data_IF_576209861699
#
_entry.id   IF_576209861699
#
_cell.length_a   1.000
_cell.length_b   1.000
_cell.length_c   1.000
_cell.angle_alpha   90.00
_cell.angle_beta   90.00
_cell.angle_gamma   90.00
#
_symmetry.space_group_name_H-M   'P 1'
#
loop_
_entity.id
_entity.type
_entity.pdbx_description
1 polymer ?
#
# COMPACT_ATOMS: atom_id res chain seq x y z
N UNK A 1 -7.57 7.26 -9.20
CA UNK A 1 -7.73 6.11 -8.35
C UNK A 1 -9.13 6.46 -7.33
N UNK A 2 -9.85 6.12 -7.49
CA UNK A 2 -10.93 6.12 -6.33
C UNK A 2 -10.70 6.06 -4.72
N UNK A 3 -11.15 6.37 -3.65
CA UNK A 3 -10.82 5.95 -1.94
C UNK A 3 -11.29 5.26 -1.28
N UNK A 4 -11.96 4.08 -2.18
CA UNK A 4 -12.37 2.46 -2.51
C UNK A 4 -11.58 1.77 -3.02
N UNK A 5 -10.27 2.19 -3.64
CA UNK A 5 -9.14 1.62 -4.10
C UNK A 5 -8.17 1.20 -2.95
N UNK A 6 -7.94 2.63 -2.58
CA UNK A 6 -6.75 2.68 -1.10
C UNK A 6 -7.28 2.02 -0.28
N UNK A 7 -8.43 1.96 0.47
CA UNK A 7 -9.01 1.13 1.21
C UNK A 7 -8.92 -0.67 1.50
N UNK A 8 -9.09 -1.05 -0.31
CA UNK A 8 -8.80 -2.23 -0.70
C UNK A 8 -7.40 -2.85 -0.39
N UNK A 9 -6.14 -2.04 -0.95
CA UNK A 9 -5.15 -1.85 -0.93
C UNK A 9 -3.98 -1.74 0.48
N UNK A 10 -4.88 -1.28 1.32
CA UNK A 10 -4.38 -1.34 2.53
C UNK A 10 -5.12 -2.19 3.26
N UNK A 11 -6.30 -2.88 3.51
CA UNK A 11 -6.19 -3.96 3.98
C UNK A 11 -5.75 -5.07 3.24
N UNK A 12 -5.60 -5.37 2.04
CA UNK A 12 -4.30 -6.56 1.69
C UNK A 12 -3.21 -6.27 1.99
N UNK A 13 -2.43 -5.37 2.22
CA UNK A 13 -1.32 -5.54 3.28
C UNK A 13 -1.39 -5.54 4.73
N UNK A 14 -2.57 -5.74 5.32
CA UNK A 14 -2.72 -5.69 6.74
C UNK A 14 -2.56 -7.44 6.87
N UNK A 15 -3.65 -7.61 5.87
CA UNK A 15 -3.99 -9.14 5.85
C UNK A 15 -2.82 -10.07 5.33
N UNK A 16 -1.69 -9.49 4.65
CA UNK A 16 -0.65 -10.34 4.04
C UNK A 16 0.25 -10.05 5.83
N UNK A 17 0.38 -8.98 5.89
CA UNK A 17 1.52 -8.53 7.42
C UNK A 17 1.12 -9.45 8.12
N UNK A 18 -0.40 -9.90 8.75
CA UNK A 18 -1.31 -10.40 9.50
C UNK A 18 -0.82 -12.51 9.40
N UNK A 19 -0.89 -12.50 7.83
CA UNK A 19 -0.87 -14.14 7.55
C UNK A 19 0.62 -14.38 7.71
N UNK A 20 1.83 -13.63 7.39
CA UNK A 20 3.46 -13.84 7.59
C UNK A 20 3.38 -13.68 8.84
N UNK A 21 3.21 -13.04 9.54
CA UNK A 21 3.16 -13.20 11.39
C UNK A 21 2.66 -14.36 12.03
N UNK A 22 1.37 -14.82 11.54
CA UNK A 22 0.52 -16.15 11.66
C UNK A 22 1.18 -17.71 11.20
N UNK A 23 2.12 -17.35 9.63
CA UNK A 23 2.52 -18.80 9.63
C UNK A 23 4.53 -18.91 10.21
N UNK A 24 4.68 -17.43 10.30
CA UNK A 24 6.17 -17.59 11.27
C UNK A 24 6.11 -18.16 12.81
N UNK A 25 4.55 -17.70 13.03
CA UNK A 25 4.94 -18.11 14.85
C UNK A 25 4.40 -19.72 14.63
N UNK A 26 3.45 -20.06 13.54
CA UNK A 26 3.27 -21.65 13.45
C UNK A 26 4.24 -22.71 13.13
N UNK A 27 5.23 -22.06 12.19
CA UNK A 27 6.43 -22.83 12.22
C UNK A 27 7.57 -22.28 12.82
N UNK A 28 8.25 -21.25 13.59
CA UNK A 28 9.21 -21.16 14.25
C UNK A 28 9.24 -22.00 15.73
N UNK A 29 8.01 -22.02 16.23
CA UNK A 29 8.26 -22.12 17.92
C UNK A 29 7.89 -23.87 17.83
N UNK A 30 7.56 -24.72 16.93
CA UNK A 30 7.78 -26.25 16.91
C UNK A 30 9.44 -26.14 16.44
N UNK A 31 10.04 -25.36 15.79
CA UNK A 31 11.43 -25.52 15.60
C UNK A 31 12.12 -24.99 16.93
N UNK A 32 11.59 -24.86 17.69
CA UNK A 32 12.27 -24.06 19.03
C UNK A 32 12.02 -25.52 20.19
N UNK A 33 10.49 -26.14 20.15
CA UNK A 33 10.43 -27.26 20.61
C UNK A 33 11.62 -28.59 20.34
N UNK A 34 12.03 -28.70 18.76
CA UNK A 34 13.17 -29.62 18.47
C UNK A 34 14.54 -29.07 19.34
N UNK A 35 14.90 -28.15 19.20
CA UNK A 35 16.07 -27.38 19.76
C UNK A 35 16.17 -27.32 21.70
N UNK A 36 15.08 -27.07 22.22
CA UNK A 36 15.03 -27.41 23.53
C UNK A 36 14.88 -28.64 23.84
N UNK A 37 14.38 -29.26 23.31
CA UNK A 37 14.43 -31.02 24.07
C UNK A 37 15.41 -31.42 25.10
N UNK A 38 16.77 -30.74 25.01
CA UNK A 38 17.89 -31.19 25.93
C UNK A 38 17.50 -30.01 26.89
N UNK A 39 16.69 -29.05 27.21
CA UNK A 39 16.45 -28.03 28.43
C UNK A 39 15.50 -28.94 29.50
N UNK A 40 15.92 -29.55 30.28
CA UNK A 40 15.04 -29.54 31.24
C UNK A 40 13.72 -30.28 31.22
N UNK A 41 12.96 -30.18 32.07
CA UNK A 41 11.68 -30.71 32.43
C UNK A 41 10.76 -29.42 31.96
N UNK A 42 11.31 -28.27 31.00
CA UNK A 42 10.37 -27.24 30.36
C UNK A 42 9.17 -27.56 30.09
N UNK A 43 7.82 -27.11 30.15
CA UNK A 43 6.76 -27.48 29.58
C UNK A 43 6.25 -27.25 28.42
N UNK A 44 6.41 -28.01 27.17
CA UNK A 44 5.80 -27.79 26.16
C UNK A 44 4.62 -27.19 25.55
N UNK A 45 3.91 -27.53 26.40
CA UNK A 45 2.11 -26.83 26.05
C UNK A 45 1.88 -25.28 25.53
N UNK A 46 2.94 -24.54 26.21
CA UNK A 46 2.88 -23.13 26.04
C UNK A 46 3.02 -22.80 24.42
N UNK A 47 4.29 -23.44 24.13
CA UNK A 47 4.98 -23.36 22.95
C UNK A 47 3.83 -23.75 21.64
N UNK A 48 3.38 -25.44 22.45
CA UNK A 48 2.40 -25.64 21.12
C UNK A 48 0.82 -24.88 21.48
N UNK A 49 0.99 -24.05 22.00
CA UNK A 49 -1.04 -23.58 22.48
C UNK A 49 -0.20 -22.18 21.49
N UNK A 50 1.01 -21.49 21.45
CA UNK A 50 0.93 -20.27 20.44
C UNK A 50 1.47 -20.91 18.96
N UNK A 51 1.75 -22.31 18.89
CA UNK A 51 1.66 -22.63 17.16
C UNK A 51 0.44 -22.82 16.47
N UNK A 52 -0.35 -23.40 17.58
CA UNK A 52 -1.72 -23.31 17.24
C UNK A 52 -2.74 -22.03 17.20
N UNK A 53 -2.40 -21.00 17.99
CA UNK A 53 -3.49 -19.84 18.09
C UNK A 53 -3.00 -19.40 16.23
N UNK A 54 -1.63 -19.49 16.61
CA UNK A 54 -0.79 -19.01 14.70
C UNK A 54 -1.30 -19.99 13.57
N UNK A 55 -1.17 -20.73 14.04
CA UNK A 55 -2.12 -21.93 12.76
C UNK A 55 -3.42 -22.08 11.95
N UNK A 56 -4.68 -21.30 13.50
CA UNK A 56 -5.73 -21.41 13.43
C UNK A 56 -5.92 -19.92 12.81
N UNK A 57 -4.85 -18.73 12.89
CA UNK A 57 -5.51 -17.66 12.34
C UNK A 57 -4.85 -17.34 10.95
N UNK A 58 -3.94 -18.28 10.61
CA UNK A 58 -3.21 -18.77 9.11
C UNK A 58 -4.63 -19.06 8.60
N UNK A 59 -5.10 -20.17 9.05
CA UNK A 59 -5.93 -21.07 7.99
C UNK A 59 -7.30 -20.39 7.85
N UNK A 60 -7.71 -19.32 9.71
CA UNK A 60 -8.89 -18.33 8.78
C UNK A 60 -9.14 -17.46 7.90
N UNK A 61 -7.22 -17.38 7.81
CA UNK A 61 -7.24 -15.79 6.66
C UNK A 61 -7.63 -16.31 5.53
N UNK A 62 -6.47 -17.67 5.27
CA UNK A 62 -6.58 -18.83 3.58
C UNK A 62 -8.27 -19.19 3.12
N UNK A 63 -9.01 -19.31 4.73
CA UNK A 63 -9.94 -19.69 3.96
C UNK A 63 -11.16 -18.49 4.05
N UNK A 64 -11.37 -17.93 5.22
CA UNK A 64 -12.50 -16.78 5.34
C UNK A 64 -12.06 -15.25 4.43
N UNK A 65 -10.73 -15.27 4.40
CA UNK A 65 -10.32 -14.08 3.11
C UNK A 65 -10.56 -14.11 1.64
N UNK A 66 -10.66 -15.59 1.72
CA UNK A 66 -11.18 -15.66 0.03
C UNK A 66 -12.53 -15.12 -0.54
N UNK A 67 -12.93 -15.29 0.80
CA UNK A 67 -14.60 -15.07 0.33
C UNK A 67 -15.27 -14.02 0.55
N UNK A 68 -14.35 -13.15 1.57
CA UNK A 68 -15.04 -12.04 2.23
C UNK A 68 -13.59 -10.57 2.27
N UNK A 69 -14.32 -9.80 1.32
CA UNK A 69 -12.92 -8.18 1.84
C UNK A 69 -13.60 -7.89 3.05
N UNK A 70 -12.28 -8.31 4.16
CA UNK A 70 -12.92 -8.07 5.51
C UNK A 70 -12.39 -6.75 5.91
N UNK A 71 -12.54 -5.60 7.23
CA UNK A 71 -12.10 -5.02 7.52
C UNK A 71 -10.42 -4.70 8.01
N UNK A 72 -10.06 -3.95 7.90
CA UNK A 72 -8.64 -3.50 8.35
C UNK A 72 -8.32 -3.50 9.80
N UNK A 73 -9.35 -3.47 10.38
CA UNK A 73 -9.56 -3.61 11.88
C UNK A 73 -9.29 -5.22 12.36
N UNK A 74 -9.80 -6.09 11.53
CA UNK A 74 -10.19 -7.69 12.15
C UNK A 74 -8.35 -7.98 12.39
N UNK A 75 -8.15 -7.68 11.01
CA UNK A 75 -6.56 -7.72 10.73
C UNK A 75 -5.90 -7.53 11.56
N UNK A 76 -5.54 -6.04 11.68
CA UNK A 76 -5.02 -5.71 13.15
C UNK A 76 -5.48 -6.84 14.72
N UNK A 77 -6.54 -6.87 14.89
CA UNK A 77 -6.66 -7.57 16.05
C UNK A 77 -6.50 -8.97 16.35
N UNK A 78 -6.58 -9.46 14.88
CA UNK A 78 -5.50 -10.92 15.00
C UNK A 78 -3.86 -10.94 14.70
N UNK A 79 -3.75 -9.88 14.25
CA UNK A 79 -1.77 -9.73 14.65
C UNK A 79 -2.08 -9.52 15.65
N UNK A 80 -2.47 -8.88 16.66
CA UNK A 80 -2.03 -8.79 18.05
C UNK A 80 -2.57 -9.94 19.05
N UNK A 81 -3.62 -10.43 18.75
CA UNK A 81 -3.60 -11.76 19.14
C UNK A 81 -2.79 -13.17 18.96
N UNK A 82 -2.00 -12.79 17.83
CA UNK A 82 -0.92 -13.50 17.77
C UNK A 82 0.09 -13.09 18.46
N UNK A 83 0.19 -12.11 18.54
CA UNK A 83 1.62 -11.36 18.82
C UNK A 83 1.38 -11.74 20.52
N UNK A 84 0.20 -11.97 21.35
CA UNK A 84 -0.20 -11.61 22.23
C UNK A 84 0.08 -13.26 23.09
N UNK A 85 -0.43 -14.05 22.47
CA UNK A 85 -0.01 -15.58 22.18
C UNK A 85 1.82 -16.14 22.12
N UNK A 86 2.23 -15.03 21.04
CA UNK A 86 4.17 -15.66 21.44
C UNK A 86 4.31 -14.81 22.99
N UNK A 87 3.40 -13.81 23.13
CA UNK A 87 4.15 -12.89 24.55
C UNK A 87 4.10 -13.52 25.83
N UNK A 88 2.66 -14.21 25.92
CA UNK A 88 1.95 -15.56 27.00
C UNK A 88 3.44 -16.45 26.93
N UNK A 89 3.43 -16.93 25.54
CA UNK A 89 4.41 -18.22 25.86
C UNK A 89 5.84 -17.90 26.49
N UNK A 90 6.53 -17.21 25.89
CA UNK A 90 7.58 -16.55 26.28
C UNK A 90 7.68 -16.22 28.33
N UNK A 91 6.24 -15.69 28.47
CA UNK A 91 6.35 -15.54 29.64
C UNK A 91 6.49 -16.81 30.61
N UNK A 92 5.33 -18.04 29.88
CA UNK A 92 5.68 -18.99 31.17
C UNK A 92 6.84 -19.84 30.37
N UNK A 93 7.80 -19.52 29.30
CA UNK A 93 8.97 -20.36 29.39
C UNK A 93 10.17 -19.43 30.09
N UNK A 94 10.04 -18.07 30.53
CA UNK A 94 10.89 -17.65 30.83
C UNK A 94 11.70 -18.00 31.70
N UNK A 95 11.38 -18.47 32.65
CA UNK A 95 12.15 -19.14 33.95
C UNK A 95 12.80 -20.20 33.92
N UNK A 96 12.17 -21.40 33.28
CA UNK A 96 13.26 -22.59 32.72
C UNK A 96 14.39 -22.11 31.49
N UNK A 97 14.00 -21.14 30.47
CA UNK A 97 15.48 -20.46 29.76
C UNK A 97 16.41 -20.16 30.42
N UNK A 98 15.92 -19.35 31.80
CA UNK A 98 17.17 -18.81 32.39
C UNK A 98 18.08 -19.74 33.34
N UNK A 99 17.65 -21.21 33.12
CA UNK A 99 18.39 -22.07 33.96
C UNK A 99 19.32 -22.64 32.90
N UNK A 100 19.01 -22.44 31.48
CA UNK A 100 20.54 -22.79 30.67
C UNK A 100 21.64 -21.84 30.23
N UNK A 101 22.86 -21.91 30.78
CA UNK A 101 23.85 -20.77 30.78
C UNK A 101 24.20 -20.95 29.21
N UNK A 102 23.90 -21.38 27.86
CA UNK A 102 23.68 -21.05 26.59
C UNK A 102 23.34 -19.97 26.21
N UNK A 103 21.79 -20.05 26.66
CA UNK A 103 20.32 -18.88 26.39
C UNK A 103 21.12 -17.81 26.42
N UNK A 104 20.86 -17.14 25.37
CA UNK A 104 20.46 -14.56 25.50
C UNK A 104 19.40 -14.83 26.28
N UNK A 105 19.61 -14.16 27.74
CA UNK A 105 18.43 -13.61 28.04
C UNK A 105 17.30 -12.76 27.65
N UNK A 106 15.59 -13.36 27.44
CA UNK A 106 15.14 -12.41 26.61
C UNK A 106 14.72 -12.24 24.95
N UNK A 107 15.50 -13.39 24.37
CA UNK A 107 15.98 -13.50 23.17
C UNK A 107 14.54 -13.43 22.47
N UNK A 108 13.68 -14.10 22.41
CA UNK A 108 12.35 -13.85 21.82
C UNK A 108 12.05 -12.40 21.46
N UNK A 109 11.99 -12.05 23.23
CA UNK A 109 11.25 -10.62 23.15
C UNK A 109 12.12 -9.31 22.55
N UNK A 110 13.26 -9.51 22.24
CA UNK A 110 13.98 -8.79 21.17
C UNK A 110 13.88 -9.02 19.91
N UNK A 111 14.18 -10.19 19.56
CA UNK A 111 13.56 -10.91 18.14
C UNK A 111 12.45 -10.19 17.48
N UNK A 112 11.36 -10.42 18.79
CA UNK A 112 9.91 -9.83 18.78
C UNK A 112 9.62 -8.81 17.94
N UNK A 113 10.33 -7.79 19.01
CA UNK A 113 10.32 -6.13 18.80
C UNK A 113 10.54 -5.70 17.37
N UNK A 114 11.85 -6.78 17.07
CA UNK A 114 12.36 -6.31 15.76
C UNK A 114 10.91 -6.73 14.60
N UNK A 115 10.90 -7.72 14.62
CA UNK A 115 9.82 -8.81 13.79
C UNK A 115 8.62 -8.21 13.16
N UNK A 116 7.88 -7.75 14.49
CA UNK A 116 6.82 -6.48 14.95
C UNK A 116 6.79 -5.30 13.87
N UNK A 117 8.49 -5.01 14.14
CA UNK A 117 8.61 -3.94 13.20
C UNK A 117 8.66 -3.73 11.97
N UNK A 118 8.66 -5.43 11.31
CA UNK A 118 8.82 -5.55 9.85
C UNK A 118 7.48 -5.86 9.35
N UNK A 119 7.09 -6.55 10.17
CA UNK A 119 5.52 -7.21 9.79
C UNK A 119 4.28 -6.28 10.51
N UNK A 120 4.22 -5.52 11.46
CA UNK A 120 2.99 -4.60 11.78
C UNK A 120 1.93 -4.44 10.39
N UNK A 121 0.92 -4.79 10.81
CA UNK A 121 -0.35 -4.18 9.73
C UNK A 121 -0.52 -2.43 10.00
N UNK A 122 -0.46 -1.91 11.34
CA UNK A 122 -0.21 -0.64 11.51
C UNK A 122 0.06 0.22 12.93
N UNK A 123 0.47 1.40 12.57
CA UNK A 123 0.91 2.17 13.69
C UNK A 123 0.85 1.71 14.74
N UNK A 124 -0.73 2.02 15.00
CA UNK A 124 -1.00 1.91 16.50
C UNK A 124 -0.84 0.03 16.97
N UNK A 125 -0.74 -0.98 16.55
CA UNK A 125 -1.18 -2.45 16.66
C UNK A 125 0.84 -2.63 16.41
N UNK A 126 1.49 -2.12 15.26
CA UNK A 126 2.84 -2.47 15.86
C UNK A 126 3.75 -2.18 16.93
N UNK A 127 3.32 -0.13 17.63
CA UNK A 127 3.53 0.40 18.80
C UNK A 127 3.32 -0.39 20.04
N UNK A 128 1.87 -0.80 20.04
CA UNK A 128 1.60 -1.18 21.19
C UNK A 128 2.33 -2.92 21.14
N UNK A 129 2.47 -3.75 20.60
CA UNK A 129 3.07 -4.87 20.67
C UNK A 129 4.63 -4.42 20.53
N UNK A 130 5.45 -3.64 20.11
CA UNK A 130 6.68 -3.58 20.68
C UNK A 130 6.92 -2.69 21.75
N UNK A 131 6.00 -2.24 22.41
CA UNK A 131 5.65 -1.62 23.92
C UNK A 131 5.86 -2.93 24.71
N UNK A 132 4.96 -3.71 24.08
CA UNK A 132 4.39 -5.41 25.07
C UNK A 132 5.54 -5.80 25.26
N UNK A 133 6.73 -6.14 23.76
CA UNK A 133 7.98 -7.02 23.64
C UNK A 133 9.04 -5.86 24.59
N UNK A 134 8.82 -5.23 24.75
CA UNK A 134 9.93 -4.24 25.67
C UNK A 134 9.92 -4.45 26.96
N UNK A 135 8.56 -4.18 27.17
CA UNK A 135 8.63 -3.41 29.01
C UNK A 135 7.94 -5.00 29.49
N UNK A 136 7.30 -6.02 29.09
CA UNK A 136 6.77 -6.92 29.68
C UNK A 136 8.17 -7.60 30.24
N UNK A 137 9.31 -8.23 29.86
CA UNK A 137 10.38 -9.08 30.03
C UNK A 137 11.43 -7.94 31.03
N UNK A 138 11.36 -6.78 31.03
CA UNK A 138 11.39 -5.83 32.11
C UNK A 138 11.05 -5.98 33.29
N UNK A 139 9.72 -5.66 32.96
CA UNK A 139 8.54 -6.30 34.45
C UNK A 139 8.98 -7.62 34.82
N UNK A 140 9.30 -8.74 34.50
CA UNK A 140 9.91 -9.78 34.46
C UNK A 140 10.93 -10.01 35.16
N UNK A 141 12.37 -9.47 34.70
CA UNK A 141 13.50 -9.17 35.39
C UNK A 141 12.97 -8.47 36.62
N UNK A 142 12.70 -7.24 37.12
CA UNK A 142 12.45 -7.04 38.59
C UNK A 142 11.60 -7.97 39.26
N UNK A 143 11.09 -8.39 39.14
CA UNK A 143 10.25 -9.84 39.42
C UNK A 143 11.35 -10.69 40.01
N UNK A 144 12.06 -11.16 39.61
CA UNK A 144 12.91 -12.16 39.69
C UNK A 144 13.34 -12.28 40.83
N UNK A 145 13.85 -13.67 41.31
CA UNK A 145 14.49 -13.57 42.72
C UNK A 145 16.00 -13.32 42.38
N UNK A 146 16.61 -12.78 43.58
CA UNK A 146 17.66 -12.11 43.31
C UNK A 146 18.92 -13.04 42.95
N UNK A 147 18.74 -14.43 43.12
CA UNK A 147 19.63 -15.26 43.03
C UNK A 147 19.74 -15.68 41.22
N UNK A 148 18.27 -15.14 40.43
CA UNK A 148 18.05 -14.92 39.16
C UNK A 148 18.67 -14.32 38.27
N UNK A 149 18.26 -13.08 38.98
CA UNK A 149 19.09 -11.77 38.67
C UNK A 149 20.31 -11.95 38.60
N UNK A 150 20.50 -12.03 39.96
CA UNK A 150 22.28 -12.29 39.68
C UNK A 150 23.26 -12.85 38.60
N UNK A 151 22.71 -13.92 37.47
CA UNK A 151 22.92 -14.58 36.46
C UNK A 151 22.39 -14.29 35.22
N UNK A 152 21.91 -12.69 35.13
CA UNK A 152 21.92 -11.98 33.98
C UNK A 152 22.85 -11.11 34.15
N UNK A 153 23.02 -9.78 33.06
CA UNK A 153 23.97 -8.90 33.53
C UNK A 153 22.73 -7.78 33.45
N UNK A 154 23.14 -6.97 34.51
CA UNK A 154 22.49 -5.61 35.11
C UNK A 154 22.14 -4.67 33.49
N UNK A 155 22.59 -4.70 32.77
CA UNK A 155 22.47 -3.89 32.16
C UNK A 155 21.23 -4.74 30.75
N UNK A 156 20.97 -5.71 30.68
CA UNK A 156 19.96 -6.18 29.95
C UNK A 156 18.55 -5.64 29.97
N UNK A 157 17.96 -5.31 31.34
CA UNK A 157 16.83 -4.11 30.93
C UNK A 157 16.94 -2.97 29.61
N UNK A 158 18.28 -2.62 30.50
CA UNK A 158 18.17 -1.02 29.09
C UNK A 158 18.77 -1.54 28.06
N UNK A 159 18.96 -2.89 27.47
CA UNK A 159 19.29 -3.69 26.24
C UNK A 159 17.68 -3.95 25.49
N UNK A 160 16.94 -4.06 26.19
CA UNK A 160 15.54 -4.67 26.08
C UNK A 160 14.92 -3.24 25.42
N UNK A 161 14.90 -2.06 26.42
CA UNK A 161 14.81 -0.88 25.63
C UNK A 161 14.94 -0.10 24.56
N UNK A 162 15.96 -0.57 24.32
CA UNK A 162 17.01 -0.11 23.09
C UNK A 162 16.48 -1.23 21.92
N UNK A 163 16.25 -2.44 22.40
CA UNK A 163 15.81 -2.94 20.86
C UNK A 163 13.86 -2.31 20.63
N UNK A 164 13.54 -2.22 21.72
CA UNK A 164 12.15 -1.52 21.20
C UNK A 164 12.43 0.00 20.86
N UNK A 165 13.10 0.81 21.17
CA UNK A 165 13.17 2.16 20.82
C UNK A 165 13.61 1.81 18.88
N UNK A 166 14.69 0.91 18.62
CA UNK A 166 15.08 0.63 17.74
C UNK A 166 14.06 0.14 16.79
N UNK A 167 13.23 -1.21 17.24
CA UNK A 167 12.17 -1.33 16.68
C UNK A 167 10.91 -0.37 16.06
N UNK A 168 10.58 0.70 17.36
CA UNK A 168 9.86 2.09 17.03
C UNK A 168 10.33 2.49 16.24
N UNK A 169 11.71 3.02 16.07
CA UNK A 169 12.12 3.60 15.22
C UNK A 169 12.07 3.16 13.13
N UNK A 170 12.29 1.68 13.44
CA UNK A 170 12.08 0.90 12.18
C UNK A 170 11.01 0.89 11.85
N UNK A 171 9.76 0.70 12.54
CA UNK A 171 8.53 0.64 12.25
C UNK A 171 7.75 2.27 11.09
N UNK A 172 8.67 3.10 12.53
CA UNK A 172 7.72 4.53 12.09
C UNK A 172 8.35 4.62 10.38
N UNK A 173 9.64 4.34 10.06
CA UNK A 173 10.61 4.68 9.22
C UNK A 173 9.74 3.99 7.63
N UNK A 174 10.01 2.54 7.58
CA UNK A 174 8.89 1.39 6.93
C UNK A 174 7.49 2.42 6.56
N UNK A 175 6.52 2.63 7.45
CA UNK A 175 5.48 3.46 7.41
C UNK A 175 5.23 4.88 6.66
N UNK A 176 6.41 5.38 6.95
CA UNK A 176 6.66 6.59 6.44
C UNK A 176 7.37 6.41 5.34
N UNK A 177 8.20 5.95 4.60
CA UNK A 177 8.57 5.06 3.51
C UNK A 177 7.46 4.97 2.62
N UNK A 178 6.01 3.88 2.62
CA UNK A 178 5.04 3.14 2.48
C UNK A 178 3.77 4.63 1.81
N UNK A 179 4.32 5.50 2.60
CA UNK A 179 3.30 6.95 2.47
C UNK A 179 4.15 7.62 1.30
N UNK A 180 5.39 7.47 1.51
CA UNK A 180 6.00 8.76 0.35
C UNK A 180 5.50 7.89 -1.27
N UNK A 181 6.10 6.69 -0.60
CA UNK A 181 5.75 5.89 -1.82
C UNK A 181 4.40 5.88 -2.81
N UNK A 182 3.75 5.83 -1.91
CA UNK A 182 1.94 5.95 -2.34
C UNK A 182 1.39 7.61 -3.10
N UNK A 183 2.37 8.31 -2.28
CA UNK A 183 2.18 9.68 -2.65
C UNK A 183 3.17 9.95 -4.08
N UNK A 184 3.78 9.80 -4.09
CA UNK A 184 4.74 9.77 -5.60
C UNK A 184 4.33 8.67 -6.58
N UNK A 185 3.70 7.28 -6.49
CA UNK A 185 2.88 7.12 -7.42
C UNK A 185 2.08 7.39 -7.73
N UNK A 186 1.15 8.47 -6.68
CA UNK A 186 -0.52 9.06 -6.88
C UNK A 186 -0.10 10.22 -8.25
N UNK A 187 0.82 11.19 -7.28
CA UNK A 187 1.21 12.22 -8.12
C UNK A 187 2.08 11.71 -9.66
N UNK A 188 2.58 10.47 -9.90
CA UNK A 188 2.47 10.01 -11.50
C UNK A 188 1.39 9.71 -12.09
N UNK A 189 0.70 9.05 -11.30
CA UNK A 189 -0.62 8.65 -12.09
C UNK A 189 -1.58 10.07 -12.62
N UNK A 190 -1.64 11.34 -11.45
CA UNK A 190 -2.03 12.37 -12.28
C UNK A 190 -1.46 13.12 -12.91
N UNK A 191 -0.54 12.88 -12.78
CA UNK A 191 0.35 13.52 -14.16
C UNK A 191 0.27 13.02 -15.16
N UNK A 192 0.34 11.49 -15.55
CA UNK A 192 -0.03 10.57 -16.68
C UNK A 192 -1.22 10.89 -17.16
N UNK A 193 -2.31 11.24 -16.38
CA UNK A 193 -3.56 11.47 -16.86
C UNK A 193 -3.64 12.75 -17.55
N UNK A 194 -3.31 13.95 -16.98
CA UNK A 194 -3.43 15.05 -17.16
C UNK A 194 -2.39 15.39 -19.03
N UNK A 195 -0.98 14.37 -18.96
CA UNK A 195 -0.72 14.76 -20.03
C UNK A 195 -1.64 13.77 -21.37
N UNK A 196 -2.36 12.52 -20.99
CA UNK A 196 -2.92 12.25 -21.77
C UNK A 196 -4.25 12.71 -22.33
N UNK A 197 -5.05 13.69 -21.08
CA UNK A 197 -5.88 14.72 -21.92
C UNK A 197 -5.19 15.79 -22.26
N UNK A 198 -4.65 16.30 -22.33
CA UNK A 198 -3.51 17.17 -23.02
C UNK A 198 -3.42 16.83 -24.48
N UNK A 199 -2.57 15.51 -24.78
CA UNK A 199 -2.86 15.10 -25.97
C UNK A 199 -3.88 14.83 -26.67
N UNK A 200 -5.13 14.32 -26.06
CA UNK A 200 -6.33 14.10 -26.93
C UNK A 200 -6.79 15.52 -26.98
N UNK A 201 -6.67 16.61 -26.16
CA UNK A 201 -7.23 17.92 -27.02
C UNK A 201 -6.41 18.42 -27.70
N UNK A 202 -5.30 18.30 -28.34
CA UNK A 202 -4.12 18.33 -28.94
C UNK A 202 -4.81 17.83 -30.36
N UNK A 203 -4.98 16.53 -30.18
CA UNK A 203 -5.61 15.64 -31.31
C UNK A 203 -6.65 16.16 -31.88
N UNK A 204 -7.70 16.57 -31.04
CA UNK A 204 -8.99 17.21 -31.47
C UNK A 204 -8.48 18.48 -32.40
N UNK A 205 -7.61 19.51 -31.17
CA UNK A 205 -7.36 20.36 -32.73
C UNK A 205 -6.83 20.32 -33.82
N UNK A 206 -5.78 19.12 -34.09
CA UNK A 206 -5.28 19.00 -35.30
C UNK A 206 -6.56 18.34 -36.39
N UNK A 207 -7.11 17.58 -36.05
CA UNK A 207 -8.13 16.97 -36.78
C UNK A 207 -9.36 18.10 -37.09
N UNK A 208 -9.57 19.01 -36.08
CA UNK A 208 -10.61 19.86 -36.26
C UNK A 208 -10.36 20.96 -37.40
N UNK A 209 -9.03 21.45 -37.48
CA UNK A 209 -8.55 22.21 -38.17
C UNK A 209 -8.64 22.06 -39.75
N UNK A 210 -8.61 21.12 -40.78
CA UNK A 210 -8.47 21.22 -42.01
C UNK A 210 -10.07 21.18 -42.13
N UNK A 211 -11.42 20.68 -41.72
CA UNK A 211 -12.39 20.63 -41.92
C UNK A 211 -13.15 22.32 -41.59
N UNK A 212 -12.59 22.85 -40.36
CA UNK A 212 -13.26 24.24 -40.62
C UNK A 212 -12.14 25.14 -41.53
N UNK A 213 -11.25 24.83 -41.95
CA UNK A 213 -10.74 25.54 -43.30
C UNK A 213 -11.37 24.82 -44.49
N UNK A 214 -12.09 24.44 -44.47
CA UNK A 214 -12.88 23.58 -45.82
C UNK A 214 -14.15 24.28 -45.64
N UNK A 215 -14.80 24.35 -44.22
CA UNK A 215 -16.20 24.89 -44.21
C UNK A 215 -15.99 26.20 -44.63
N UNK A 216 -14.84 27.20 -44.22
CA UNK A 216 -14.89 28.32 -44.39
C UNK A 216 -14.48 28.87 -45.96
N UNK A 217 -13.67 28.16 -46.60
CA UNK A 217 -13.81 28.03 -48.16
C UNK A 217 -14.86 28.09 -48.52
N UNK A 218 -15.69 26.90 -48.48
CA UNK A 218 -17.24 26.68 -49.33
C UNK A 218 -17.95 27.34 -48.89
N UNK A 219 -18.22 28.14 -47.65
CA UNK A 219 -18.88 29.45 -46.93
C UNK A 219 -18.53 30.37 -48.00
N UNK A 220 -17.74 31.27 -47.84
CA UNK A 220 -16.93 32.00 -49.24
C UNK A 220 -17.59 31.71 -50.52
N UNK A 221 -17.17 30.63 -51.15
CA UNK A 221 -17.65 30.36 -52.16
C UNK A 221 -19.30 30.57 -52.49
N UNK A 222 -19.48 29.91 -51.64
CA UNK A 222 -21.18 29.68 -51.41
C UNK A 222 -21.65 31.46 -51.78
N UNK A 223 -21.29 32.67 -50.83
CA UNK A 223 -20.82 33.75 -50.36
C UNK A 223 -20.93 34.65 -52.20
N UNK A 224 -20.19 34.11 -53.08
CA UNK A 224 -19.80 34.47 -54.03
C UNK A 224 -20.69 34.26 -55.78
N UNK A 225 -21.49 33.48 -55.16
CA UNK A 225 -22.43 32.53 -55.92
C UNK A 225 -23.57 33.12 -55.64
N UNK A 226 -24.14 33.19 -54.67
CA UNK A 226 -25.66 33.51 -54.65
C UNK A 226 -25.63 34.24 -53.45
N UNK A 227 -26.17 35.39 -53.82
CA UNK A 227 -26.12 36.81 -52.75
C UNK A 227 -27.28 36.58 -51.93
N UNK A 228 -28.40 35.82 -52.04
CA UNK A 228 -29.60 35.82 -51.70
C UNK A 228 -29.69 35.31 -50.20
N UNK A 229 -27.92 34.31 -49.82
CA UNK A 229 -28.01 33.70 -48.44
C UNK A 229 -27.43 33.87 -47.70
N UNK A 230 -27.18 35.56 -47.39
CA UNK A 230 -26.63 35.71 -46.28
C UNK A 230 -26.68 35.92 -44.86
N UNK A 231 -28.43 35.64 -44.60
CA UNK A 231 -27.88 35.46 -42.86
C UNK A 231 -28.11 34.13 -42.44
N UNK A 232 -28.00 33.12 -43.27
CA UNK A 232 -27.00 31.72 -43.01
C UNK A 232 -25.96 31.60 -43.03
N UNK A 233 -25.33 32.28 -43.80
CA UNK A 233 -23.82 32.14 -44.46
C UNK A 233 -23.43 33.25 -43.08
N UNK A 234 -23.72 34.38 -42.33
CA UNK A 234 -23.53 35.44 -41.20
C UNK A 234 -23.62 34.16 -40.17
N UNK A 235 -24.60 33.21 -39.71
CA UNK A 235 -24.50 32.57 -38.80
C UNK A 235 -23.47 31.49 -38.81
N UNK A 236 -23.24 31.13 -39.90
CA UNK A 236 -21.91 30.04 -39.95
C UNK A 236 -20.69 30.56 -39.38
N UNK A 237 -20.75 31.66 -40.54
CA UNK A 237 -19.23 32.47 -39.55
C UNK A 237 -19.01 33.08 -38.54
N UNK A 238 -20.41 33.20 -37.48
CA UNK A 238 -20.15 33.41 -36.21
C UNK A 238 -19.94 31.79 -35.46
N UNK A 239 -20.14 30.62 -36.06
CA UNK A 239 -20.14 29.41 -35.64
C UNK A 239 -18.18 29.32 -35.63
N UNK A 240 -17.76 29.28 -37.02
CA UNK A 240 -16.70 29.34 -37.44
C UNK A 240 -15.91 30.21 -36.32
N UNK A 241 -16.09 31.20 -36.12
CA UNK A 241 -15.52 32.06 -35.26
C UNK A 241 -15.41 31.32 -33.86
N UNK A 242 -16.53 31.18 -33.66
CA UNK A 242 -16.39 30.80 -31.59
C UNK A 242 -16.08 29.12 -32.26
N UNK A 243 -15.52 28.58 -32.87
CA UNK A 243 -15.06 27.46 -32.40
C UNK A 243 -13.35 27.66 -33.08
N UNK A 244 -13.20 28.62 -33.88
CA UNK A 244 -11.45 29.21 -33.15
C UNK A 244 -11.11 30.05 -31.97
N UNK A 245 -12.04 30.61 -31.39
CA UNK A 245 -12.00 31.13 -30.10
C UNK A 245 -12.30 29.82 -29.22
N UNK A 246 -12.44 28.70 -29.70
CA UNK A 246 -11.99 27.64 -28.66
C UNK A 246 -10.79 27.12 -28.50
N UNK A 247 -10.33 27.09 -29.91
CA UNK A 247 -9.27 26.71 -30.38
C UNK A 247 -7.74 26.95 -29.38
N UNK A 248 -8.25 28.50 -29.43
CA UNK A 248 -6.62 29.69 -28.90
C UNK A 248 -6.26 29.27 -27.70
N UNK A 249 -7.11 28.75 -26.30
CA UNK A 249 -6.86 28.23 -24.85
C UNK A 249 -6.05 27.11 -25.41
N UNK A 250 -6.25 26.03 -26.70
CA UNK A 250 -5.61 24.71 -26.61
C UNK A 250 -4.16 25.13 -26.86
N UNK A 251 -3.68 25.69 -27.68
CA UNK A 251 -2.40 26.07 -28.20
C UNK A 251 -1.19 26.81 -26.87
N UNK A 252 -2.38 27.10 -25.87
CA UNK A 252 -1.42 27.40 -24.86
C UNK A 252 -0.72 26.10 -23.47
N UNK A 253 -1.84 25.02 -23.94
CA UNK A 253 -1.09 23.34 -23.30
C UNK A 253 -0.06 22.82 -24.64
N UNK A 254 0.24 23.11 -25.31
CA UNK A 254 1.12 22.84 -26.62
C UNK A 254 2.17 23.33 -26.00
N UNK A 255 3.10 24.40 -24.89
CA UNK A 255 4.05 24.83 -24.94
C UNK A 255 4.32 23.92 -23.56
N UNK A 256 3.30 23.31 -22.86
CA UNK A 256 3.49 22.57 -21.18
C UNK A 256 3.81 20.80 -22.01
N UNK A 257 3.57 20.47 -22.79
CA UNK A 257 4.04 19.44 -23.20
C UNK A 257 5.48 18.65 -23.55
N UNK A 258 5.66 18.40 -22.96
CA UNK A 258 7.29 17.43 -23.30
C UNK A 258 7.14 16.53 -24.75
N UNK A 259 7.98 16.94 -25.61
CA UNK A 259 7.85 16.25 -26.61
C UNK A 259 9.12 15.70 -26.56
N UNK A 260 8.48 13.99 -26.70
CA UNK A 260 9.11 13.01 -27.07
C UNK A 260 9.96 12.30 -28.51
N UNK A 261 11.02 12.05 -28.38
CA UNK A 261 11.60 10.97 -29.50
C UNK A 261 9.88 9.94 -30.65
N UNK A 262 9.19 10.41 -31.73
CA UNK A 262 8.30 9.29 -32.06
C UNK A 262 6.98 10.41 -32.02
N UNK A 263 6.70 11.45 -31.07
CA UNK A 263 5.29 12.33 -31.19
C UNK A 263 5.52 13.22 -32.06
N UNK A 264 6.25 13.53 -33.47
CA UNK A 264 6.86 14.14 -34.06
C UNK A 264 5.79 14.45 -35.29
N UNK A 265 4.91 13.02 -35.27
CA UNK A 265 3.60 12.97 -35.93
C UNK A 265 2.56 12.41 -35.40
N UNK A 266 1.83 13.38 -34.51
CA UNK A 266 0.65 12.64 -33.94
C UNK A 266 -0.67 12.44 -34.50
N UNK A 267 -0.82 11.11 -35.26
CA UNK A 267 -1.83 10.40 -35.75
C UNK A 267 -3.01 10.52 -34.78
N UNK A 268 -3.95 11.75 -35.17
CA UNK A 268 -4.96 12.05 -34.51
C UNK A 268 -6.09 11.20 -34.78
N UNK A 269 -6.01 10.38 -35.58
CA UNK A 269 -7.23 9.42 -35.64
C UNK A 269 -6.71 7.93 -34.69
N UNK A 270 -5.56 7.78 -35.03
CA UNK A 270 -5.14 6.49 -34.22
C UNK A 270 -5.02 6.94 -32.48
N UNK A 271 -5.08 8.32 -32.40
CA UNK A 271 -4.88 8.50 -30.59
C UNK A 271 -6.45 8.90 -30.47
N UNK A 272 -7.40 9.26 -31.26
CA UNK A 272 -8.39 9.27 -30.87
C UNK A 272 -9.52 7.92 -30.97
N UNK A 273 -9.04 7.02 -31.98
CA UNK A 273 -9.60 5.66 -31.80
C UNK A 273 -9.18 4.91 -30.69
N UNK A 274 -7.77 5.09 -30.13
CA UNK A 274 -7.48 4.32 -29.02
C UNK A 274 -8.15 4.73 -27.92
N UNK A 275 -8.57 6.28 -27.56
CA UNK A 275 -9.25 6.48 -26.82
C UNK A 275 -10.55 6.75 -26.98
N UNK A 276 -11.16 6.25 -27.78
CA UNK A 276 -12.61 5.47 -28.25
C UNK A 276 -12.78 4.39 -27.98
N UNK A 277 -11.76 3.39 -27.80
CA UNK A 277 -11.69 2.30 -28.01
C UNK A 277 -11.88 2.08 -26.03
N UNK A 278 -10.57 2.82 -25.58
CA UNK A 278 -9.95 2.53 -23.75
C UNK A 278 -11.86 2.87 -23.50
N UNK A 279 -12.59 4.05 -23.64
CA UNK A 279 -13.79 4.55 -23.50
C UNK A 279 -15.07 3.57 -23.23
N UNK A 280 -14.80 2.82 -24.44
CA UNK A 280 -15.76 1.51 -24.69
C UNK A 280 -15.47 0.45 -23.18
N UNK A 281 -14.18 0.00 -23.37
CA UNK A 281 -14.04 -0.71 -22.41
C UNK A 281 -14.08 -0.24 -20.87
N UNK A 282 -13.80 0.81 -20.50
CA UNK A 282 -14.32 1.06 -19.29
C UNK A 282 -16.02 1.08 -19.09
N UNK A 283 -16.89 1.27 -19.59
CA UNK A 283 -18.04 1.80 -20.19
C UNK A 283 -18.36 0.30 -20.17
N UNK A 284 -18.24 -0.67 -20.70
CA UNK A 284 -18.59 -2.06 -20.08
C UNK A 284 -18.35 -2.98 -19.41
N UNK A 285 -16.83 -2.41 -18.49
CA UNK A 285 -16.46 -2.93 -17.16
C UNK A 285 -17.27 -2.53 -15.89
N UNK A 286 -18.15 -1.06 -16.24
CA UNK A 286 -18.81 -0.52 -15.50
C UNK A 286 -20.43 -0.71 -15.04
N UNK A 287 -20.53 -1.49 -16.36
CA UNK A 287 -21.93 -2.06 -16.50
C UNK A 287 -21.92 -3.68 -15.52
N UNK A 288 -20.81 -3.84 -14.95
CA UNK A 288 -20.79 -5.59 -14.61
C UNK A 288 -20.88 -5.61 -12.92
#
# INVERSE_FOLDING_TARGET
MTPRSFAALHARHVWRGTLIAALLNACLYPLDVLRGRDIGPAPWWPVLGASAVGFLIAAFILVVHRRRPQGVHLGSALFILNQAAILASAQIMGPYQLQDPNLIPFQVHKLGALTVAILAPERWAGLLCIFAFALIPVLQFVRLDPAQQARIDTSEPLVLLVYGAVGAVLLLYRLRGLATERALVQAQTEAADARRTARLLLAVRDLSNTPLQVIALASAAARRRSPGLGEPLDRLDRALERLRALHQPLKAYEADLEWRPGDESIDAEAVLAAAGEEARIRRSSASV
#
